data_IF_282064641818
#
_entry.id   IF_282064641818
#
_cell.length_a   1.000
_cell.length_b   1.000
_cell.length_c   1.000
_cell.angle_alpha   90.00
_cell.angle_beta   90.00
_cell.angle_gamma   90.00
#
_symmetry.space_group_name_H-M   'P 1'
#
loop_
_entity.id
_entity.type
_entity.pdbx_description
1 polymer ?
#
# COMPACT_ATOMS: atom_id res chain seq x y z
N UNK A 1 -26.73 -99.78 -39.21
CA UNK A 1 -26.47 -98.71 -40.10
C UNK A 1 -26.80 -97.46 -38.84
N UNK A 2 -25.41 -97.81 -37.67
CA UNK A 2 -25.66 -96.86 -36.14
C UNK A 2 -25.20 -95.57 -36.33
N UNK A 3 -25.58 -94.84 -36.20
CA UNK A 3 -25.88 -93.20 -36.81
C UNK A 3 -25.25 -92.56 -35.31
N UNK A 4 -23.63 -92.55 -35.14
CA UNK A 4 -23.20 -91.90 -34.20
C UNK A 4 -22.00 -90.59 -34.85
N UNK A 5 -23.60 -89.75 -34.59
CA UNK A 5 -23.51 -88.51 -35.50
C UNK A 5 -23.55 -87.08 -34.12
N UNK A 6 -24.66 -87.43 -32.70
CA UNK A 6 -24.61 -86.56 -32.35
C UNK A 6 -23.92 -85.40 -30.96
N UNK A 7 -22.97 -86.30 -30.69
CA UNK A 7 -21.84 -86.19 -29.59
C UNK A 7 -20.74 -85.23 -30.06
N UNK A 8 -20.09 -85.41 -31.36
CA UNK A 8 -19.31 -84.73 -31.59
C UNK A 8 -19.63 -82.90 -32.12
N UNK A 9 -20.66 -82.96 -32.18
CA UNK A 9 -21.60 -81.44 -32.01
C UNK A 9 -21.17 -80.62 -31.57
N UNK A 10 -21.47 -81.60 -29.97
CA UNK A 10 -21.89 -80.99 -28.67
C UNK A 10 -19.99 -80.27 -28.00
N UNK A 11 -18.89 -81.31 -28.31
CA UNK A 11 -17.78 -81.08 -27.93
C UNK A 11 -17.21 -79.64 -28.65
N UNK A 12 -17.37 -79.93 -29.97
CA UNK A 12 -17.03 -78.74 -31.04
C UNK A 12 -17.58 -77.05 -30.73
N UNK A 13 -18.93 -77.52 -29.83
CA UNK A 13 -19.39 -76.43 -29.35
C UNK A 13 -18.87 -75.99 -28.27
N UNK A 14 -18.50 -76.40 -27.34
CA UNK A 14 -17.95 -76.11 -26.33
C UNK A 14 -16.04 -75.55 -26.01
N UNK A 15 -15.63 -76.15 -27.19
CA UNK A 15 -13.93 -76.17 -27.04
C UNK A 15 -14.35 -74.49 -27.69
N UNK A 16 -15.22 -74.47 -28.97
CA UNK A 16 -15.08 -72.88 -29.37
C UNK A 16 -16.27 -71.86 -28.44
N UNK A 17 -16.71 -71.88 -27.76
CA UNK A 17 -17.38 -70.88 -26.69
C UNK A 17 -16.26 -70.57 -25.74
N UNK A 18 -15.17 -71.43 -25.49
CA UNK A 18 -14.00 -70.87 -24.47
C UNK A 18 -13.59 -70.35 -25.21
N UNK A 19 -12.69 -70.74 -26.86
CA UNK A 19 -11.89 -70.07 -27.27
C UNK A 19 -12.54 -68.24 -27.33
N UNK A 20 -13.96 -68.09 -28.06
CA UNK A 20 -14.37 -66.92 -28.08
C UNK A 20 -14.51 -65.69 -26.97
N UNK A 21 -14.25 -66.75 -25.59
CA UNK A 21 -14.32 -65.60 -24.26
C UNK A 21 -13.03 -65.16 -24.04
N UNK A 22 -12.04 -66.12 -24.11
CA UNK A 22 -10.73 -66.04 -24.12
C UNK A 22 -10.05 -64.36 -25.47
N UNK A 23 -10.71 -64.51 -26.57
CA UNK A 23 -10.93 -63.21 -27.58
C UNK A 23 -11.56 -61.91 -27.60
N UNK A 24 -13.05 -62.85 -26.61
CA UNK A 24 -13.62 -61.19 -26.32
C UNK A 24 -13.03 -60.69 -25.11
N UNK A 25 -12.40 -61.33 -24.53
CA UNK A 25 -11.67 -60.89 -22.98
C UNK A 25 -10.01 -59.87 -23.39
N UNK A 26 -9.57 -60.56 -24.63
CA UNK A 26 -8.22 -59.74 -25.60
C UNK A 26 -8.78 -58.84 -25.68
N UNK A 27 -9.52 -58.64 -26.36
CA UNK A 27 -10.74 -57.40 -27.23
C UNK A 27 -10.74 -56.00 -26.44
N UNK A 28 -11.04 -56.68 -25.18
CA UNK A 28 -12.00 -55.59 -23.76
C UNK A 28 -10.13 -54.71 -23.30
N UNK A 29 -9.24 -55.61 -23.31
CA UNK A 29 -8.13 -55.46 -22.75
C UNK A 29 -7.06 -54.47 -23.67
N UNK A 30 -7.90 -55.13 -25.14
CA UNK A 30 -6.76 -53.62 -26.33
C UNK A 30 -7.79 -52.18 -26.08
N UNK A 31 -9.17 -52.56 -25.69
CA UNK A 31 -10.12 -50.99 -25.75
C UNK A 31 -9.51 -50.19 -24.58
N UNK A 32 -9.52 -51.05 -23.58
CA UNK A 32 -9.10 -49.90 -22.26
C UNK A 32 -7.84 -48.78 -22.39
N UNK A 33 -7.02 -49.09 -23.71
CA UNK A 33 -5.58 -48.08 -23.95
C UNK A 33 -6.36 -46.93 -24.70
N UNK A 34 -7.09 -46.35 -24.24
CA UNK A 34 -7.52 -45.00 -25.11
C UNK A 34 -6.89 -44.35 -24.66
N UNK A 35 -5.94 -43.74 -25.81
CA UNK A 35 -4.61 -42.48 -25.36
C UNK A 35 -5.32 -41.41 -24.98
N UNK A 36 -5.10 -40.63 -24.05
CA UNK A 36 -5.36 -39.54 -23.83
C UNK A 36 -5.73 -38.54 -24.53
N UNK A 37 -7.13 -38.21 -25.04
CA UNK A 37 -7.58 -37.18 -26.04
C UNK A 37 -6.73 -35.61 -25.71
N UNK A 38 -6.39 -35.07 -26.49
CA UNK A 38 -5.70 -33.68 -26.65
C UNK A 38 -6.45 -32.58 -26.19
N UNK A 39 -7.86 -33.06 -26.48
CA UNK A 39 -8.88 -31.94 -26.01
C UNK A 39 -9.26 -31.33 -24.40
N UNK A 40 -9.03 -32.15 -23.49
CA UNK A 40 -9.25 -31.30 -22.58
C UNK A 40 -7.51 -30.79 -21.95
N UNK A 41 -6.29 -30.37 -22.66
CA UNK A 41 -5.38 -29.67 -22.11
C UNK A 41 -5.86 -27.88 -23.47
N UNK A 42 -5.72 -27.47 -22.02
CA UNK A 42 -6.01 -25.94 -22.36
C UNK A 42 -4.79 -25.40 -22.79
N UNK A 43 -4.12 -24.26 -23.23
CA UNK A 43 -3.56 -23.38 -24.49
C UNK A 43 -2.32 -22.70 -22.83
N UNK A 44 -0.94 -22.98 -23.05
CA UNK A 44 -0.15 -22.32 -22.37
C UNK A 44 -0.81 -21.21 -21.85
N UNK A 45 -0.69 -20.32 -22.55
CA UNK A 45 -1.33 -18.81 -21.98
C UNK A 45 -2.75 -18.86 -21.07
N UNK A 46 -3.87 -19.59 -20.78
CA UNK A 46 -4.87 -19.76 -20.63
C UNK A 46 -4.25 -20.60 -19.14
N UNK A 47 -3.31 -21.09 -19.17
CA UNK A 47 -2.80 -22.29 -17.81
C UNK A 47 -2.03 -21.28 -16.87
N UNK A 48 -1.50 -20.59 -17.55
CA UNK A 48 -0.49 -19.37 -17.00
C UNK A 48 -1.70 -18.53 -16.02
N UNK A 49 -2.59 -17.95 -16.78
CA UNK A 49 -3.67 -17.36 -16.16
C UNK A 49 -4.27 -18.19 -14.86
N UNK A 50 -5.03 -19.25 -15.23
CA UNK A 50 -5.29 -20.22 -14.18
C UNK A 50 -4.78 -19.89 -12.70
N UNK A 51 -3.26 -20.84 -13.10
CA UNK A 51 -2.57 -20.77 -12.45
C UNK A 51 -2.21 -19.35 -11.79
N UNK A 52 -2.04 -18.12 -12.32
CA UNK A 52 -1.39 -17.10 -10.99
C UNK A 52 -3.23 -16.27 -10.57
N UNK A 53 -4.27 -17.10 -11.10
CA UNK A 53 -5.64 -16.72 -9.95
C UNK A 53 -6.05 -17.93 -9.38
N UNK A 54 -5.19 -19.05 -9.16
CA UNK A 54 -4.91 -19.84 -7.99
C UNK A 54 -3.89 -19.60 -6.70
N UNK A 55 -2.67 -19.34 -7.66
CA UNK A 55 -2.12 -18.60 -6.24
C UNK A 55 -2.52 -17.34 -5.46
N UNK A 56 -3.33 -16.52 -6.31
CA UNK A 56 -3.56 -15.19 -5.40
C UNK A 56 -5.21 -15.69 -4.41
N UNK A 57 -5.76 -17.13 -5.26
CA UNK A 57 -6.78 -17.52 -3.92
C UNK A 57 -5.83 -18.20 -3.04
N UNK A 58 -4.59 -19.14 -3.54
CA UNK A 58 -4.20 -19.61 -2.02
C UNK A 58 -3.98 -18.46 -1.36
N UNK A 59 -2.69 -17.59 -1.70
CA UNK A 59 -2.47 -16.44 -0.75
C UNK A 59 -3.47 -15.79 0.04
N UNK A 60 -4.75 -15.40 -0.22
CA UNK A 60 -6.08 -15.20 0.40
C UNK A 60 -6.34 -15.80 1.17
N UNK A 61 -6.59 -17.19 0.87
CA UNK A 61 -6.66 -18.55 1.89
C UNK A 61 -5.83 -18.01 2.92
N UNK A 62 -4.58 -18.02 2.55
CA UNK A 62 -3.63 -18.22 3.99
C UNK A 62 -3.35 -16.83 4.61
N UNK A 63 -4.49 -15.87 4.40
CA UNK A 63 -4.53 -14.95 5.10
C UNK A 63 -5.76 -15.28 6.17
N UNK A 64 -6.68 -16.47 6.30
CA UNK A 64 -7.84 -16.84 7.09
C UNK A 64 -7.36 -17.79 7.64
N UNK A 65 -8.09 -17.96 9.36
CA UNK A 65 -7.82 -18.54 10.06
C UNK A 65 -8.42 -20.31 9.69
N UNK A 66 -7.80 -21.29 10.26
CA UNK A 66 -7.65 -22.42 9.40
C UNK A 66 -9.68 -22.46 9.11
N UNK A 67 -10.58 -22.39 10.33
CA UNK A 67 -11.73 -23.00 9.95
C UNK A 67 -12.03 -21.93 8.79
N UNK A 68 -12.48 -20.83 9.06
CA UNK A 68 -12.97 -19.71 7.50
C UNK A 68 -12.04 -20.10 6.09
N UNK A 69 -11.09 -20.63 6.08
CA UNK A 69 -10.36 -20.90 5.19
C UNK A 69 -11.24 -22.40 4.71
N UNK A 70 -11.28 -23.23 4.88
CA UNK A 70 -11.81 -24.55 5.16
C UNK A 70 -13.28 -24.52 4.66
N UNK A 71 -14.06 -23.58 5.02
CA UNK A 71 -15.59 -22.88 4.30
C UNK A 71 -15.47 -22.66 3.02
N UNK A 72 -14.22 -21.82 3.01
CA UNK A 72 -14.62 -20.59 1.24
C UNK A 72 -13.38 -21.55 0.06
N UNK A 73 -13.14 -22.67 0.91
CA UNK A 73 -11.38 -23.24 0.07
C UNK A 73 -12.64 -24.00 -1.60
N UNK A 74 -13.52 -24.55 -1.22
CA UNK A 74 -13.87 -25.41 -2.51
C UNK A 74 -14.57 -24.44 -3.21
N UNK A 75 -15.76 -23.42 -2.96
CA UNK A 75 -16.15 -22.39 -3.68
C UNK A 75 -15.41 -21.28 -4.24
N UNK A 76 -14.03 -20.91 -3.55
CA UNK A 76 -13.21 -20.39 -3.85
C UNK A 76 -12.47 -20.72 -5.41
N UNK A 77 -11.61 -22.15 -5.15
CA UNK A 77 -11.31 -22.75 -6.25
C UNK A 77 -12.41 -23.21 -7.43
N UNK A 78 -13.08 -23.60 -7.16
CA UNK A 78 -14.71 -24.08 -8.10
C UNK A 78 -14.48 -22.72 -9.06
N UNK A 79 -14.75 -21.70 -8.36
CA UNK A 79 -15.13 -20.03 -8.68
C UNK A 79 -13.67 -19.88 -10.16
N UNK A 80 -12.83 -19.60 -9.78
CA UNK A 80 -11.34 -20.28 -10.63
C UNK A 80 -11.57 -21.37 -12.03
N UNK A 81 -11.68 -22.32 -11.44
CA UNK A 81 -11.82 -23.31 -12.61
C UNK A 81 -13.13 -23.20 -13.68
N UNK A 82 -14.68 -23.17 -13.22
CA UNK A 82 -15.58 -22.48 -14.21
C UNK A 82 -15.51 -21.62 -14.74
N UNK A 83 -14.06 -20.24 -14.29
CA UNK A 83 -13.63 -19.05 -15.51
C UNK A 83 -13.40 -19.80 -16.59
N UNK A 84 -12.71 -20.95 -16.40
CA UNK A 84 -11.84 -20.81 -17.70
C UNK A 84 -11.98 -22.84 -18.24
N UNK A 85 -13.39 -22.73 -17.99
CA UNK A 85 -13.60 -24.12 -18.01
C UNK A 85 -13.22 -25.49 -18.07
N UNK A 86 -12.81 -25.26 -16.37
CA UNK A 86 -12.05 -26.26 -15.99
C UNK A 86 -12.40 -27.49 -14.72
N UNK A 87 -12.60 -28.40 -14.59
CA UNK A 87 -13.19 -28.97 -13.38
C UNK A 87 -11.82 -29.37 -12.81
N UNK A 88 -11.58 -29.82 -11.16
CA UNK A 88 -10.44 -30.08 -10.87
C UNK A 88 -9.77 -31.48 -11.39
N UNK A 89 -10.34 -32.17 -12.23
CA UNK A 89 -10.05 -33.48 -13.11
C UNK A 89 -9.35 -33.13 -13.80
N UNK A 90 -9.89 -31.90 -14.67
CA UNK A 90 -9.38 -31.37 -16.11
C UNK A 90 -8.22 -30.59 -15.62
N UNK A 91 -7.98 -29.98 -14.88
CA UNK A 91 -7.06 -29.51 -14.15
C UNK A 91 -5.64 -30.08 -13.18
N UNK A 92 -5.77 -31.39 -13.07
CA UNK A 92 -4.91 -32.02 -12.36
C UNK A 92 -4.32 -32.71 -14.19
N UNK A 93 -4.83 -33.31 -14.77
CA UNK A 93 -4.94 -33.47 -16.52
C UNK A 93 -3.59 -32.23 -16.89
N UNK A 94 -3.82 -30.91 -16.83
CA UNK A 94 -3.59 -30.13 -17.77
C UNK A 94 -1.95 -30.10 -16.86
N UNK A 95 -1.70 -29.77 -15.44
CA UNK A 95 -1.19 -29.65 -14.51
C UNK A 95 -0.18 -30.89 -14.46
N UNK A 96 -0.33 -32.27 -15.04
CA UNK A 96 0.46 -33.23 -15.38
C UNK A 96 1.25 -33.32 -17.01
N UNK A 97 0.07 -33.12 -17.37
CA UNK A 97 0.91 -32.41 -19.10
C UNK A 97 2.03 -31.07 -19.34
N UNK A 98 1.44 -30.58 -18.46
CA UNK A 98 2.60 -29.27 -18.35
C UNK A 98 3.76 -29.86 -17.56
N UNK A 99 3.47 -30.29 -16.34
CA UNK A 99 4.81 -30.51 -15.86
C UNK A 99 5.24 -31.90 -16.02
N UNK A 100 5.20 -32.45 -17.33
CA UNK A 100 5.90 -33.81 -17.76
C UNK A 100 7.43 -33.08 -18.59
N UNK A 101 7.08 -31.78 -18.80
CA UNK A 101 8.59 -31.12 -19.46
C UNK A 101 8.72 -29.83 -18.23
N UNK A 102 9.73 -30.45 -17.64
CA UNK A 102 10.87 -28.94 -17.17
C UNK A 102 10.96 -27.88 -17.37
N UNK A 103 11.49 -27.71 -18.65
CA UNK A 103 11.68 -26.53 -19.35
C UNK A 103 10.35 -25.44 -19.50
N UNK A 104 9.21 -26.35 -19.99
CA UNK A 104 8.01 -25.83 -20.79
C UNK A 104 7.28 -25.22 -18.87
N UNK A 105 7.19 -26.18 -18.22
CA UNK A 105 7.12 -25.94 -16.80
C UNK A 105 7.08 -24.55 -16.02
N UNK A 106 9.19 -24.41 -16.07
CA UNK A 106 9.76 -23.39 -15.47
C UNK A 106 8.96 -22.04 -16.49
N UNK A 107 8.78 -22.10 -17.87
CA UNK A 107 8.59 -20.83 -18.66
C UNK A 107 7.45 -20.74 -17.77
N UNK A 108 6.25 -21.53 -17.74
CA UNK A 108 4.88 -21.57 -17.12
C UNK A 108 5.04 -20.37 -15.56
N UNK A 109 5.95 -21.26 -14.86
CA UNK A 109 6.65 -20.39 -13.63
C UNK A 109 6.91 -19.06 -13.16
N UNK A 110 8.01 -18.60 -14.73
CA UNK A 110 8.24 -17.38 -14.69
C UNK A 110 7.61 -16.28 -15.35
N UNK A 111 6.90 -16.74 -15.83
CA UNK A 111 5.18 -15.94 -16.34
C UNK A 111 4.22 -15.02 -15.55
N UNK A 112 3.64 -16.68 -14.43
CA UNK A 112 2.83 -16.54 -13.26
C UNK A 112 3.69 -15.45 -12.66
N UNK A 113 4.92 -15.59 -12.23
CA UNK A 113 5.81 -14.57 -11.29
C UNK A 113 5.95 -13.38 -12.07
N UNK A 114 5.97 -13.18 -13.26
CA UNK A 114 5.70 -11.72 -13.35
C UNK A 114 4.64 -11.19 -13.54
N UNK A 115 3.33 -12.20 -13.84
CA UNK A 115 1.79 -11.67 -13.60
C UNK A 115 1.51 -10.85 -12.16
N UNK A 116 2.15 -11.74 -11.37
CA UNK A 116 2.20 -11.77 -9.49
C UNK A 116 2.83 -10.42 -9.69
N UNK A 117 4.06 -9.93 -9.98
CA UNK A 117 5.14 -9.14 -9.49
C UNK A 117 4.31 -7.86 -10.00
N UNK A 118 3.93 -7.98 -11.60
CA UNK A 118 2.92 -6.84 -12.09
C UNK A 118 1.78 -6.27 -11.52
N UNK A 119 0.77 -7.48 -10.51
CA UNK A 119 -0.34 -6.81 -10.12
C UNK A 119 0.15 -6.35 -8.89
N UNK A 120 0.81 -6.84 -8.06
CA UNK A 120 1.89 -5.94 -7.05
C UNK A 120 2.59 -4.58 -7.12
N UNK A 121 3.16 -4.51 -7.99
CA UNK A 121 3.93 -3.39 -8.36
C UNK A 121 3.01 -2.22 -8.63
N UNK A 122 1.76 -3.06 -9.64
CA UNK A 122 0.26 -2.01 -9.41
C UNK A 122 0.01 -1.24 -8.30
N UNK A 123 -0.62 -2.59 -7.05
CA UNK A 123 -1.42 -2.28 -5.80
C UNK A 123 -0.77 -0.87 -4.98
N UNK A 124 0.78 -1.52 -4.72
CA UNK A 124 1.94 -1.13 -4.47
C UNK A 124 1.68 0.59 -4.81
N UNK A 125 2.23 1.06 -6.10
CA UNK A 125 2.09 2.37 -6.31
C UNK A 125 0.42 2.89 -6.50
N UNK A 126 -0.59 2.78 -6.54
CA UNK A 126 -1.79 3.47 -6.12
C UNK A 126 -1.83 3.53 -4.72
N UNK A 127 -1.36 3.01 -3.91
CA UNK A 127 -1.32 2.96 -2.28
C UNK A 127 -0.26 3.85 -2.22
N UNK A 128 0.85 3.79 -2.85
CA UNK A 128 1.56 5.03 -2.04
C UNK A 128 1.03 6.44 -2.62
N UNK A 129 0.55 6.42 -3.52
CA UNK A 129 -0.38 7.62 -4.49
C UNK A 129 -1.28 8.07 -3.31
N UNK A 130 -2.13 7.15 -2.69
CA UNK A 130 -2.91 7.12 -1.87
C UNK A 130 -2.74 7.64 -0.38
N UNK A 131 -1.59 7.39 0.29
CA UNK A 131 -1.21 7.67 1.49
C UNK A 131 -0.39 8.78 1.40
N UNK A 132 0.58 8.77 -0.21
CA UNK A 132 1.07 10.67 -0.03
C UNK A 132 -0.38 11.73 -0.08
N UNK A 133 -1.66 11.34 -0.25
CA UNK A 133 -2.49 12.75 -0.55
C UNK A 133 -2.71 12.62 1.10
N UNK A 134 -2.90 11.53 1.82
CA UNK A 134 -3.85 11.91 3.37
C UNK A 134 -2.50 12.20 4.01
N UNK A 135 -1.24 11.49 3.81
CA UNK A 135 0.15 12.65 4.62
C UNK A 135 0.29 14.47 4.66
N UNK A 136 0.11 14.75 3.13
CA UNK A 136 0.13 16.24 2.77
C UNK A 136 -1.26 16.84 3.84
N UNK A 137 -2.36 15.92 3.54
CA UNK A 137 -3.73 16.65 4.11
C UNK A 137 -3.24 16.57 5.89
N UNK A 138 -2.60 15.59 6.41
CA UNK A 138 -2.53 15.47 7.89
C UNK A 138 -1.33 16.42 8.22
N UNK A 139 -0.54 16.65 6.96
CA UNK A 139 0.77 17.65 7.16
C UNK A 139 0.48 19.25 7.50
N UNK A 140 -0.65 19.95 6.80
CA UNK A 140 -1.68 20.88 6.67
C UNK A 140 -1.82 21.09 7.86
N UNK A 141 -2.91 20.08 8.69
CA UNK A 141 -3.59 20.40 9.37
C UNK A 141 -3.17 20.31 10.64
N UNK A 142 -2.23 19.82 11.25
CA UNK A 142 -0.85 19.75 11.79
C UNK A 142 0.23 21.01 11.82
N UNK A 143 0.14 21.68 10.46
CA UNK A 143 0.78 23.03 10.70
C UNK A 143 -0.03 24.34 11.31
N UNK A 144 -1.50 23.82 10.53
CA UNK A 144 -2.51 25.06 11.58
C UNK A 144 -2.64 24.72 13.05
N UNK A 145 -2.74 23.35 13.04
CA UNK A 145 -2.60 23.35 14.79
C UNK A 145 -1.65 23.80 15.52
N UNK A 146 -0.25 23.84 14.73
CA UNK A 146 1.13 23.88 15.47
C UNK A 146 1.07 25.54 15.50
N UNK A 147 0.35 26.04 14.17
CA UNK A 147 0.12 27.70 14.65
C UNK A 147 -0.01 27.99 15.57
N UNK A 148 -1.52 27.58 15.53
CA UNK A 148 -2.73 28.00 16.76
C UNK A 148 -2.14 27.56 18.18
N UNK A 149 -1.57 26.69 18.32
CA UNK A 149 -0.78 26.46 19.86
C UNK A 149 0.23 27.24 20.03
N UNK A 150 0.92 27.66 19.24
CA UNK A 150 2.61 28.67 19.37
C UNK A 150 1.61 30.13 19.31
N UNK A 151 0.96 30.50 18.96
CA UNK A 151 -0.14 31.68 19.08
C UNK A 151 -0.67 31.78 20.48
N UNK A 152 -0.97 31.14 21.00
CA UNK A 152 -1.65 30.47 22.67
C UNK A 152 -0.65 30.81 23.57
N UNK A 153 0.36 29.61 22.91
CA UNK A 153 1.88 30.27 24.10
C UNK A 153 2.07 31.71 24.34
N UNK A 154 2.55 32.07 23.00
CA UNK A 154 2.65 33.09 22.98
C UNK A 154 2.40 34.05 24.02
N UNK A 155 0.90 34.21 23.79
CA UNK A 155 0.31 35.14 24.48
C UNK A 155 0.27 35.01 25.67
N UNK A 156 0.06 33.25 26.35
CA UNK A 156 0.66 33.40 27.41
C UNK A 156 1.74 34.21 28.31
N UNK A 157 2.35 33.55 27.59
CA UNK A 157 3.76 34.00 28.20
C UNK A 157 3.98 35.79 27.93
N UNK A 158 3.54 36.13 27.36
CA UNK A 158 3.04 37.78 27.05
C UNK A 158 2.32 38.13 28.32
N UNK A 159 1.55 37.44 28.84
CA UNK A 159 0.56 37.78 29.89
C UNK A 159 1.32 37.68 31.25
N UNK A 160 2.12 36.67 31.40
CA UNK A 160 2.80 36.17 32.63
C UNK A 160 3.81 36.86 32.79
N UNK A 161 4.39 37.76 31.55
CA UNK A 161 5.63 38.46 31.79
C UNK A 161 5.24 40.13 32.28
N UNK A 162 3.69 40.40 31.85
CA UNK A 162 3.11 41.68 32.20
C UNK A 162 2.68 41.60 33.78
N UNK A 163 2.35 40.35 34.42
CA UNK A 163 2.00 40.01 35.41
C UNK A 163 2.93 40.10 36.10
N UNK A 164 4.18 39.84 36.37
CA UNK A 164 5.22 39.63 36.67
C UNK A 164 5.84 41.13 37.02
N UNK A 165 6.30 42.12 35.88
CA UNK A 165 6.36 43.52 35.88
C UNK A 165 5.36 44.26 36.64
N UNK A 166 4.37 44.01 37.20
CA UNK A 166 3.29 44.46 37.74
C UNK A 166 3.40 44.07 39.11
N UNK A 167 3.59 42.80 39.49
CA UNK A 167 3.96 43.03 40.92
C UNK A 167 5.04 42.81 41.23
N UNK A 168 6.19 42.53 40.25
CA UNK A 168 7.74 42.70 41.03
C UNK A 168 7.86 44.10 40.49
N UNK A 169 7.41 45.44 40.97
CA UNK A 169 7.91 46.59 40.18
C UNK A 169 8.42 46.88 41.32
N UNK A 170 9.94 47.62 40.43
CA UNK A 170 11.07 47.92 41.42
C UNK A 170 11.34 49.45 40.98
N UNK A 171 11.14 50.38 41.33
CA UNK A 171 11.60 51.97 41.13
C UNK A 171 12.83 52.03 40.89
N UNK A 172 12.71 52.34 39.50
CA UNK A 172 14.40 52.61 38.60
C UNK A 172 14.85 53.98 39.15
N UNK A 173 16.22 53.94 39.63
CA UNK A 173 16.98 54.61 40.45
C UNK A 173 17.66 55.65 38.89
N UNK A 174 17.30 55.54 37.93
CA UNK A 174 17.91 55.60 36.59
C UNK A 174 17.17 57.05 35.98
N UNK A 175 17.87 58.09 35.56
CA UNK A 175 17.25 59.31 35.06
C UNK A 175 17.27 58.95 33.81
N UNK A 176 15.79 59.34 33.81
CA UNK A 176 15.63 58.98 32.04
C UNK A 176 16.33 60.44 31.01
N UNK A 177 16.81 59.90 30.14
CA UNK A 177 17.41 61.45 29.51
C UNK A 177 17.06 60.84 27.86
N UNK A 178 16.60 61.80 26.88
CA UNK A 178 16.01 61.44 25.74
C UNK A 178 16.63 60.44 24.77
N UNK A 179 18.08 60.66 24.58
CA UNK A 179 18.89 59.96 23.80
C UNK A 179 18.76 58.56 24.57
N UNK A 180 18.80 58.25 25.61
CA UNK A 180 18.89 57.34 26.68
C UNK A 180 17.60 56.20 26.41
N UNK A 181 16.55 56.99 26.44
CA UNK A 181 14.99 56.68 26.13
C UNK A 181 15.08 55.89 24.69
N UNK A 182 15.60 56.38 23.50
CA UNK A 182 15.32 56.53 22.17
C UNK A 182 16.49 55.31 21.62
N UNK A 183 17.63 55.44 22.26
CA UNK A 183 18.02 53.68 22.34
C UNK A 183 18.02 52.60 22.59
N UNK A 184 17.48 52.76 24.20
CA UNK A 184 16.74 51.62 24.81
C UNK A 184 15.55 50.91 23.70
N UNK A 185 14.83 51.92 23.17
CA UNK A 185 13.30 51.95 22.45
C UNK A 185 14.05 51.05 21.59
N UNK A 186 14.92 51.41 20.36
CA UNK A 186 15.57 50.66 19.27
C UNK A 186 16.42 49.04 19.65
N UNK A 187 16.53 49.29 20.74
CA UNK A 187 17.18 47.97 21.27
C UNK A 187 16.04 47.21 21.51
N UNK A 188 15.08 47.35 22.39
CA UNK A 188 14.17 46.26 22.70
C UNK A 188 12.94 46.17 21.72
N UNK A 189 12.89 47.07 20.34
CA UNK A 189 12.37 47.03 19.57
C UNK A 189 13.24 46.58 18.42
N UNK A 190 14.42 45.96 18.18
CA UNK A 190 15.26 45.77 17.35
C UNK A 190 15.57 46.36 16.54
N UNK A 191 14.78 47.56 16.16
CA UNK A 191 14.96 48.50 15.22
C UNK A 191 16.70 49.47 15.03
N UNK A 192 17.81 49.15 15.55
CA UNK A 192 18.72 49.80 16.18
C UNK A 192 19.44 48.91 15.15
N UNK A 193 19.84 50.32 13.65
CA UNK A 193 20.73 49.92 12.79
C UNK A 193 20.07 49.52 11.23
N UNK A 194 20.14 50.11 10.14
CA UNK A 194 19.38 49.57 8.84
C UNK A 194 18.46 48.44 8.99
N UNK A 195 16.97 49.12 9.07
CA UNK A 195 15.94 48.45 8.75
C UNK A 195 16.18 47.22 7.68
N UNK A 196 16.79 46.02 8.10
CA UNK A 196 16.73 44.90 7.08
C UNK A 196 15.01 44.46 7.71
N UNK A 197 14.01 44.97 7.20
CA UNK A 197 12.42 44.40 7.79
C UNK A 197 12.26 42.79 7.18
N UNK A 198 13.31 42.62 6.31
CA UNK A 198 13.22 41.14 6.48
C UNK A 198 13.40 40.16 7.23
N UNK A 199 14.24 40.45 8.42
CA UNK A 199 14.55 39.55 9.65
C UNK A 199 13.47 39.65 10.28
N UNK A 200 12.75 40.73 10.72
CA UNK A 200 11.75 41.12 11.60
C UNK A 200 10.70 39.81 11.00
N UNK A 201 10.43 40.03 9.73
CA UNK A 201 9.41 39.60 8.85
C UNK A 201 9.93 37.56 9.12
N UNK A 202 10.99 37.45 8.60
CA UNK A 202 11.35 35.98 8.92
C UNK A 202 11.48 35.09 10.39
N UNK A 203 11.12 35.68 11.10
CA UNK A 203 11.43 35.44 12.35
C UNK A 203 10.13 34.98 12.65
N UNK A 204 8.80 35.71 11.75
CA UNK A 204 7.15 35.47 11.81
C UNK A 204 6.38 34.38 10.78
N UNK A 205 7.60 34.05 9.46
CA UNK A 205 7.32 33.59 8.75
C UNK A 205 7.53 32.08 9.24
N UNK A 206 7.11 30.84 9.61
CA UNK A 206 7.26 29.66 9.67
C UNK A 206 8.37 29.24 8.14
N UNK A 207 9.32 28.94 8.51
CA UNK A 207 10.55 28.65 7.51
C UNK A 207 9.47 27.01 6.61
N UNK A 208 9.94 27.64 5.16
CA UNK A 208 9.31 26.55 4.80
C UNK A 208 10.62 25.41 4.43
N UNK A 209 10.08 24.28 4.46
CA UNK A 209 11.31 23.27 4.63
C UNK A 209 12.39 23.09 3.61
N UNK A 210 13.58 23.25 3.65
CA UNK A 210 14.88 23.37 2.66
C UNK A 210 14.44 21.82 2.10
N UNK A 211 14.62 21.97 0.49
CA UNK A 211 14.74 20.86 0.07
C UNK A 211 16.17 20.56 -0.11
N UNK A 212 16.66 19.72 0.68
CA UNK A 212 18.47 19.54 0.23
C UNK A 212 18.60 18.95 -1.49
N UNK A 213 19.47 19.78 -1.89
CA UNK A 213 19.82 19.30 -2.84
C UNK A 213 21.08 19.62 -3.01
N UNK A 214 21.96 18.24 -3.55
CA UNK A 214 23.15 18.35 -3.54
C UNK A 214 23.96 18.85 -4.39
N UNK A 215 25.50 19.24 -3.70
CA UNK A 215 26.64 20.70 -4.76
C UNK A 215 27.24 19.38 -5.17
N UNK A 216 27.32 19.70 -7.05
CA UNK A 216 28.17 19.75 -7.52
C UNK A 216 28.09 20.89 -9.29
N UNK A 217 28.45 21.59 -9.12
CA UNK A 217 28.85 22.50 -10.35
C UNK A 217 29.51 23.37 -10.14
N UNK A 218 30.94 23.85 -10.05
CA UNK A 218 31.78 24.82 -10.04
C UNK A 218 31.59 25.42 -11.49
N UNK A 219 30.99 27.27 -11.57
CA UNK A 219 31.49 27.71 -12.73
C UNK A 219 31.63 29.14 -12.12
N UNK A 220 32.70 29.45 -12.01
CA UNK A 220 33.53 31.14 -12.15
C UNK A 220 32.92 32.28 -13.27
N UNK A 221 31.97 33.38 -12.52
CA UNK A 221 32.10 34.23 -13.33
C UNK A 221 32.26 35.62 -12.93
N UNK A 222 32.93 36.60 -13.27
CA UNK A 222 33.21 37.60 -12.45
C UNK A 222 32.36 38.96 -12.28
N UNK A 223 32.15 39.30 -11.21
CA UNK A 223 31.35 40.92 -10.69
C UNK A 223 31.95 42.00 -12.05
N UNK A 224 30.62 42.45 -12.25
CA UNK A 224 30.88 43.42 -13.11
C UNK A 224 29.48 44.62 -12.54
N UNK A 225 30.20 45.70 -12.05
CA UNK A 225 29.48 46.53 -11.62
C UNK A 225 28.66 47.43 -12.69
N UNK A 226 27.51 47.78 -12.48
CA UNK A 226 26.35 48.70 -13.30
C UNK A 226 25.55 48.97 -12.26
N UNK A 227 25.78 50.38 -11.98
CA UNK A 227 25.12 51.34 -11.47
C UNK A 227 23.89 52.01 -13.06
N UNK A 228 22.62 52.22 -12.99
CA UNK A 228 21.92 52.83 -13.09
C UNK A 228 20.40 52.35 -12.83
N UNK A 229 19.62 53.61 -12.54
CA UNK A 229 18.02 53.28 -12.50
C UNK A 229 17.43 52.85 -13.85
N UNK A 230 16.46 51.80 -14.02
CA UNK A 230 15.17 52.14 -14.60
C UNK A 230 14.56 50.57 -13.70
N UNK A 231 13.13 50.91 -13.14
CA UNK A 231 12.38 50.13 -12.76
C UNK A 231 11.60 49.70 -13.76
N UNK A 232 11.32 48.28 -13.63
CA UNK A 232 10.17 47.70 -14.88
C UNK A 232 8.98 47.61 -13.98
N UNK A 233 7.91 47.81 -14.10
CA UNK A 233 6.84 48.06 -14.76
C UNK A 233 5.84 46.34 -14.38
N UNK A 234 5.06 46.06 -13.39
CA UNK A 234 3.77 45.55 -13.84
C UNK A 234 3.82 45.51 -14.71
N UNK A 235 3.60 43.69 -15.44
CA UNK A 235 2.97 43.05 -16.76
C UNK A 235 2.03 42.14 -16.42
N UNK A 236 0.63 42.39 -16.51
CA UNK A 236 -0.27 41.09 -16.12
C UNK A 236 -0.29 40.17 -17.22
N UNK A 237 -0.17 38.98 -16.67
CA UNK A 237 -0.68 37.35 -17.24
C UNK A 237 -1.49 37.16 -16.75
N UNK A 238 -2.91 37.45 -17.84
CA UNK A 238 -3.81 36.23 -18.31
C UNK A 238 -4.16 35.02 -17.37
N UNK A 239 -5.54 35.20 -17.31
CA UNK A 239 -6.12 33.92 -17.49
C UNK A 239 -6.24 32.64 -18.52
N UNK A 240 -6.48 31.29 -17.79
CA UNK A 240 -6.72 30.70 -19.01
C UNK A 240 -7.55 29.45 -18.08
N UNK A 241 -8.61 29.68 -18.04
CA UNK A 241 -9.64 28.31 -19.11
C UNK A 241 -9.97 27.45 -18.07
N UNK A 242 -11.14 27.40 -17.61
CA UNK A 242 -11.82 26.14 -16.88
C UNK A 242 -11.91 25.01 -17.93
N UNK A 243 -11.91 24.38 -17.41
CA UNK A 243 -12.19 22.69 -17.75
C UNK A 243 -13.14 22.01 -16.66
N UNK A 244 -14.83 21.70 -17.04
CA UNK A 244 -15.57 21.70 -15.20
C UNK A 244 -15.50 20.02 -15.65
N UNK A 245 -15.14 20.12 -13.67
CA UNK A 245 -15.39 18.72 -13.17
C UNK A 245 -17.11 18.84 -12.92
N UNK A 246 -17.39 18.07 -13.64
CA UNK A 246 -18.96 17.49 -13.26
C UNK A 246 -18.79 15.80 -12.52
N UNK A 247 -19.30 16.57 -10.89
CA UNK A 247 -19.44 15.67 -9.95
C UNK A 247 -20.95 15.64 -9.44
N UNK A 248 -21.79 14.73 -10.04
CA UNK A 248 -23.21 13.80 -9.41
C UNK A 248 -22.42 12.51 -8.86
N UNK A 249 -22.67 12.68 -7.63
CA UNK A 249 -22.64 11.79 -6.48
C UNK A 249 -22.87 12.56 -5.15
N UNK A 250 -24.59 11.96 -5.10
CA UNK A 250 -24.93 11.97 -3.19
C UNK A 250 -24.15 12.16 -1.86
N UNK A 251 -24.88 12.90 -1.48
CA UNK A 251 -24.15 12.86 0.19
C UNK A 251 -24.58 11.62 0.88
N UNK A 252 -23.64 10.85 1.22
CA UNK A 252 -23.80 9.78 2.35
C UNK A 252 -23.67 10.23 3.57
N UNK A 253 -24.04 10.73 4.73
CA UNK A 253 -23.48 11.41 5.86
C UNK A 253 -23.60 10.31 6.95
N UNK A 254 -22.07 9.45 7.16
CA UNK A 254 -22.45 8.97 8.75
C UNK A 254 -21.39 9.11 9.49
N UNK A 255 -21.23 8.73 10.92
CA UNK A 255 -20.55 10.05 11.67
C UNK A 255 -19.16 9.40 11.87
N UNK A 256 -18.52 10.22 12.36
CA UNK A 256 -17.14 10.46 13.21
C UNK A 256 -17.18 9.80 14.20
N UNK A 257 -15.98 8.74 14.03
CA UNK A 257 -15.44 7.72 15.09
C UNK A 257 -13.92 8.31 15.30
N UNK A 258 -14.15 9.21 16.16
CA UNK A 258 -12.54 9.46 16.73
C UNK A 258 -11.63 8.65 16.91
N UNK A 259 -10.46 8.81 16.40
CA UNK A 259 -9.15 7.97 16.83
C UNK A 259 -8.95 7.75 18.43
N UNK A 260 -8.90 6.63 18.63
CA UNK A 260 -8.63 6.22 19.74
C UNK A 260 -6.89 6.79 20.41
N UNK A 261 -6.73 7.51 21.63
CA UNK A 261 -5.25 7.71 21.78
C UNK A 261 -4.99 6.46 22.47
N UNK A 262 -4.14 5.67 22.49
CA UNK A 262 -3.25 5.12 22.93
C UNK A 262 -2.86 5.52 24.38
N UNK A 263 -3.48 5.37 25.83
CA UNK A 263 -2.84 5.83 26.83
C UNK A 263 -1.41 5.21 27.84
N UNK A 264 -0.15 5.31 27.28
CA UNK A 264 0.83 4.69 27.88
C UNK A 264 1.24 4.76 28.91
N UNK A 265 -0.03 4.91 30.72
CA UNK A 265 0.49 5.10 31.28
C UNK A 265 -0.21 4.48 32.11
N UNK A 266 -0.13 2.85 32.34
CA UNK A 266 -0.74 1.99 33.35
C UNK A 266 0.33 0.65 32.77
N UNK A 267 1.62 0.84 33.48
CA UNK A 267 2.77 -0.37 33.71
C UNK A 267 3.56 0.44 35.14
N UNK A 268 3.20 1.02 36.00
CA UNK A 268 4.25 0.95 37.15
C UNK A 268 3.11 0.90 38.02
N UNK A 269 2.31 -0.52 38.89
CA UNK A 269 2.00 -0.47 39.96
C UNK A 269 1.33 -2.40 40.00
N UNK A 270 1.82 -2.93 40.46
CA UNK A 270 1.90 -3.90 41.61
C UNK A 270 3.34 -5.10 41.22
N UNK A 271 3.42 -5.95 41.99
CA UNK A 271 4.67 -6.50 42.72
C UNK A 271 5.67 -5.45 43.28
N UNK A 272 5.90 -5.53 44.77
CA UNK A 272 6.56 -6.79 45.74
C UNK A 272 6.39 -6.24 46.99
N UNK A 273 5.21 -6.18 47.62
CA UNK A 273 5.47 -7.70 48.81
C UNK A 273 6.02 -6.82 50.37
N UNK A 274 5.68 -6.11 51.24
CA UNK A 274 4.78 -6.58 52.33
C UNK A 274 5.46 -6.27 53.64
N UNK A 275 5.25 -5.87 54.87
CA UNK A 275 6.14 -5.61 55.74
C UNK A 275 5.96 -6.48 56.92
N UNK A 276 7.32 -6.55 57.66
CA UNK A 276 7.11 -7.04 59.28
C UNK A 276 8.70 -6.64 60.07
N UNK A 277 8.12 -6.45 61.38
CA UNK A 277 7.67 -5.28 62.30
C UNK A 277 9.25 -4.66 62.97
N UNK A 278 8.89 -4.14 64.20
CA UNK A 278 9.80 -3.39 65.44
C UNK A 278 11.20 -3.52 65.74
N UNK A 279 11.71 -2.37 65.80
CA UNK A 279 12.06 -1.86 66.96
C UNK A 279 12.23 -0.30 67.62
#
# INVERSE_FOLDING_TARGET
>A
MTNVRPFYKFVQNYEMQRLILNVLALIFLFVSCKSTNEKDIIPKKDFVKVLTEIYITDAYLSTLNSDSAKRVIFPLYDNTFKKYDLDSTSFKKNLSFYGSDAEVMNKIYEEVGKNLKNMNDGYIKTDQVRMDSIRRKDSIQNAHFQDSLTRINDFKELYESQKKLILNYKQDSVKWDYKKAAQEFYNKSGLKGNLNLGTFLLKNMSVPATSRSDSTATKKVEAKSIRNGQGPKLESVKASEDIPLKTDVKEVRNPVKQPLLLDRKVKQKKEILSPEPVK
#
